data_IF_163055591359
#
_entry.id   IF_163055591359
#
_cell.length_a   1.000
_cell.length_b   1.000
_cell.length_c   1.000
_cell.angle_alpha   90.00
_cell.angle_beta   90.00
_cell.angle_gamma   90.00
#
_symmetry.space_group_name_H-M   'P 1'
#
loop_
_entity.id
_entity.type
_entity.pdbx_description
1 polymer ?
#
# COMPACT_ATOMS: atom_id res chain seq x y z
N UNK A 1 -22.50 -4.08 -30.48
CA UNK A 1 -22.57 -5.03 -28.95
C UNK A 1 -21.51 -5.45 -28.62
N UNK A 2 -20.01 -5.92 -29.57
CA UNK A 2 -19.06 -6.79 -29.33
C UNK A 2 -17.35 -5.44 -29.03
N UNK A 3 -17.57 -4.41 -29.69
CA UNK A 3 -17.03 -3.08 -28.88
C UNK A 3 -16.84 -2.81 -27.49
N UNK A 4 -18.82 -2.78 -26.68
CA UNK A 4 -19.01 -2.45 -25.77
C UNK A 4 -18.87 -3.32 -24.17
N UNK A 5 -18.63 -4.43 -24.59
CA UNK A 5 -17.79 -5.67 -24.22
C UNK A 5 -16.76 -5.58 -23.68
N UNK A 6 -15.99 -5.56 -24.45
CA UNK A 6 -14.63 -4.88 -24.29
C UNK A 6 -13.88 -4.18 -23.84
N UNK A 7 -14.45 -2.87 -23.82
CA UNK A 7 -14.19 -1.93 -23.16
C UNK A 7 -14.67 -2.09 -21.74
N UNK A 8 -15.63 -2.86 -21.27
CA UNK A 8 -15.67 -2.92 -20.09
C UNK A 8 -15.57 -3.75 -19.55
N UNK A 9 -14.96 -5.14 -19.56
CA UNK A 9 -13.69 -6.06 -18.96
C UNK A 9 -12.52 -5.04 -19.21
N UNK A 10 -11.61 -4.36 -19.80
CA UNK A 10 -10.60 -3.36 -19.78
C UNK A 10 -11.18 -2.77 -18.15
N UNK A 11 -11.94 -2.00 -18.32
CA UNK A 11 -12.18 -1.26 -17.26
C UNK A 11 -12.52 -1.66 -15.94
N UNK A 12 -13.19 -3.03 -15.93
CA UNK A 12 -12.73 -3.50 -14.77
C UNK A 12 -11.49 -3.94 -14.20
N UNK A 13 -10.60 -5.04 -15.45
CA UNK A 13 -9.50 -5.61 -15.07
C UNK A 13 -8.60 -4.22 -14.24
N UNK A 14 -8.55 -2.71 -15.11
CA UNK A 14 -7.78 -1.50 -14.64
C UNK A 14 -8.39 -1.36 -12.81
N UNK A 15 -9.62 -0.93 -12.67
CA UNK A 15 -10.25 -0.89 -11.37
C UNK A 15 -9.50 -2.09 -10.80
N UNK A 16 -9.99 -3.16 -10.56
CA UNK A 16 -9.42 -4.29 -9.98
C UNK A 16 -7.56 -4.53 -9.84
N UNK A 17 -6.91 -3.97 -10.34
CA UNK A 17 -5.09 -3.75 -9.98
C UNK A 17 -5.34 -2.24 -9.28
N UNK A 18 -6.13 -1.21 -9.67
CA UNK A 18 -5.76 0.19 -8.69
C UNK A 18 -6.47 -0.39 -7.31
N UNK A 19 -7.58 -0.82 -7.22
CA UNK A 19 -7.47 -1.58 -5.34
C UNK A 19 -6.57 -2.44 -5.05
N UNK A 20 -6.03 -2.97 -5.61
CA UNK A 20 -5.05 -4.54 -5.34
C UNK A 20 -3.51 -3.52 -4.86
N UNK A 21 -3.34 -2.53 -5.55
CA UNK A 21 -2.01 -1.74 -5.51
C UNK A 21 -2.14 -0.90 -4.35
N UNK A 22 -3.43 -0.17 -4.24
CA UNK A 22 -3.79 0.70 -3.27
C UNK A 22 -3.91 -0.17 -1.59
N UNK A 23 -4.52 -1.02 -1.94
CA UNK A 23 -4.34 -2.14 -0.79
C UNK A 23 -2.88 -2.48 -0.16
N UNK A 24 -2.14 -2.81 -1.16
CA UNK A 24 -0.64 -3.18 -0.79
C UNK A 24 0.13 -2.07 -0.20
N UNK A 25 -0.17 -0.52 -1.17
CA UNK A 25 0.57 0.64 -0.19
C UNK A 25 0.46 0.75 0.83
N UNK A 26 -1.27 0.85 1.18
CA UNK A 26 -2.09 1.70 2.57
C UNK A 26 -1.10 0.14 3.32
N UNK A 27 -1.34 -1.15 3.12
CA UNK A 27 -0.73 -2.21 4.22
C UNK A 27 0.62 -1.89 4.43
N UNK A 28 1.89 -1.81 3.43
CA UNK A 28 3.03 -1.50 4.09
C UNK A 28 2.97 -0.42 4.39
N UNK A 29 2.79 0.68 3.99
CA UNK A 29 2.86 2.05 5.21
C UNK A 29 2.77 1.75 6.81
N UNK A 30 0.90 1.11 6.79
CA UNK A 30 0.78 0.65 7.92
C UNK A 30 1.80 0.05 8.82
N UNK A 31 2.39 -0.85 8.14
CA UNK A 31 3.38 -1.61 8.66
C UNK A 31 4.98 -1.13 9.46
N UNK A 32 4.98 0.13 8.49
CA UNK A 32 5.81 0.89 8.31
C UNK A 32 5.82 1.43 9.35
N UNK A 33 4.53 2.22 9.94
CA UNK A 33 4.24 3.21 10.81
C UNK A 33 3.98 2.08 12.28
N UNK A 34 3.37 0.58 12.00
CA UNK A 34 3.65 0.18 13.38
C UNK A 34 4.76 -0.07 13.97
N UNK A 35 5.97 0.02 13.07
CA UNK A 35 7.06 -0.95 13.45
C UNK A 35 7.84 1.20 13.78
N UNK A 36 7.47 1.86 13.70
CA UNK A 36 8.10 3.08 14.03
C UNK A 36 7.22 3.54 15.50
N UNK A 37 6.29 2.94 15.29
CA UNK A 37 6.11 3.26 17.09
C UNK A 37 6.02 2.16 18.13
N UNK A 38 6.48 1.33 17.52
CA UNK A 38 7.32 0.32 18.43
C UNK A 38 8.91 0.31 18.66
N UNK A 39 9.30 1.42 18.15
CA UNK A 39 10.68 1.55 18.10
C UNK A 39 11.70 0.73 17.15
N UNK A 40 10.99 -0.34 16.63
CA UNK A 40 11.93 -1.08 15.78
C UNK A 40 12.95 -0.60 14.68
N UNK A 41 13.98 -1.70 14.60
CA UNK A 41 14.54 -1.24 13.68
C UNK A 41 14.18 -1.18 12.42
N UNK A 42 14.05 -0.09 11.28
CA UNK A 42 13.06 -0.03 10.10
C UNK A 42 14.80 -0.77 9.20
N UNK A 43 14.54 -1.82 8.49
CA UNK A 43 15.15 -2.36 6.99
C UNK A 43 14.46 -2.25 5.84
N UNK A 44 15.00 -2.55 4.99
CA UNK A 44 14.54 -2.86 3.63
C UNK A 44 14.06 -4.22 3.85
N UNK A 45 14.56 -5.25 3.83
CA UNK A 45 14.79 -6.60 4.06
C UNK A 45 13.74 -6.73 5.23
N UNK A 46 13.80 -6.31 6.44
CA UNK A 46 12.94 -6.70 7.26
C UNK A 46 11.48 -6.72 6.96
N UNK A 47 11.14 -4.83 6.21
CA UNK A 47 9.93 -5.24 5.57
C UNK A 47 9.23 -5.55 4.77
N UNK A 48 10.15 -6.31 3.76
CA UNK A 48 10.31 -7.00 2.36
C UNK A 48 9.46 -8.07 3.19
N UNK A 49 10.25 -9.06 3.70
CA UNK A 49 9.91 -10.30 4.64
C UNK A 49 8.91 -10.26 5.17
N UNK A 50 8.78 -9.04 6.48
CA UNK A 50 7.30 -9.22 6.83
C UNK A 50 6.07 -8.79 5.44
N UNK A 51 6.37 -8.04 4.97
CA UNK A 51 5.07 -7.49 3.96
C UNK A 51 4.49 -8.41 2.91
N UNK A 52 5.65 -8.90 1.81
CA UNK A 52 6.18 -9.66 0.67
C UNK A 52 4.91 -10.33 0.78
N UNK A 53 5.40 -11.60 1.24
CA UNK A 53 4.83 -12.86 1.47
C UNK A 53 3.33 -12.83 1.60
N UNK A 54 2.61 -12.10 3.12
CA UNK A 54 1.55 -11.86 3.42
C UNK A 54 0.64 -11.49 2.20
N UNK A 55 1.24 -9.94 1.23
CA UNK A 55 0.63 -10.17 0.48
C UNK A 55 0.55 -11.24 -0.73
N UNK A 56 1.63 -11.84 -0.99
CA UNK A 56 1.56 -12.73 -2.12
C UNK A 56 0.79 -14.32 -1.80
N UNK A 57 -0.03 -14.10 -0.60
CA UNK A 57 -0.83 -15.46 -0.57
C UNK A 57 -2.14 -15.50 -1.23
N UNK A 58 -2.47 -14.00 -1.21
CA UNK A 58 -3.89 -13.57 -2.58
C UNK A 58 -3.65 -13.50 -4.32
N UNK A 59 -2.09 -13.71 -4.15
CA UNK A 59 -1.88 -13.35 -5.34
C UNK A 59 -0.72 -13.16 -6.35
N UNK A 60 -0.21 -14.14 -6.50
CA UNK A 60 1.63 -14.13 -6.27
C UNK A 60 2.00 -14.15 -7.57
N UNK A 61 1.80 -13.65 -8.55
CA UNK A 61 2.42 -13.58 -9.87
C UNK A 61 3.32 -12.17 -9.72
N UNK A 62 2.01 -11.55 -9.66
CA UNK A 62 2.15 -9.50 -9.62
C UNK A 62 2.34 -8.81 -8.06
N UNK A 63 2.41 -9.29 -7.23
CA UNK A 63 2.85 -8.94 -5.72
C UNK A 63 4.42 -8.27 -5.36
N UNK A 64 5.22 -9.40 -5.83
CA UNK A 64 6.44 -9.33 -5.43
C UNK A 64 6.88 -7.69 -5.96
N UNK A 65 7.10 -7.61 -6.79
CA UNK A 65 7.74 -6.66 -8.12
C UNK A 65 7.28 -5.29 -7.24
N UNK A 66 5.98 -4.94 -7.38
CA UNK A 66 5.19 -3.67 -6.65
C UNK A 66 5.91 -3.60 -5.30
N UNK A 67 5.62 -4.30 -4.28
CA UNK A 67 5.92 -4.61 -3.35
C UNK A 67 7.33 -4.00 -2.53
N UNK A 68 8.25 -4.52 -3.52
CA UNK A 68 9.89 -4.24 -2.73
C UNK A 68 9.97 -2.75 -3.31
N UNK A 69 9.35 -2.43 -4.56
CA UNK A 69 8.97 -1.01 -4.84
C UNK A 69 8.65 -0.30 -4.10
N UNK A 70 7.19 -0.23 -3.30
CA UNK A 70 6.95 0.68 -2.15
C UNK A 70 7.59 0.71 -1.25
N UNK A 71 8.31 -0.71 -0.57
CA UNK A 71 9.22 -0.21 0.13
C UNK A 71 10.22 0.59 0.28
N UNK A 72 11.56 0.14 -0.67
CA UNK A 72 12.86 1.07 -1.58
C UNK A 72 12.11 2.20 -1.31
N UNK A 73 10.83 2.62 -1.95
CA UNK A 73 10.38 4.28 -1.91
C UNK A 73 10.38 4.88 -0.90
N UNK A 74 9.49 4.27 0.18
CA UNK A 74 9.20 4.95 1.35
C UNK A 74 10.77 5.06 2.40
N UNK A 75 11.23 3.40 2.41
CA UNK A 75 12.01 3.73 3.50
C UNK A 75 13.95 4.43 2.90
N UNK A 76 13.31 4.71 1.45
CA UNK A 76 14.51 5.07 0.70
C UNK A 76 14.50 6.86 1.03
N UNK A 77 13.39 7.18 1.17
CA UNK A 77 13.26 8.56 1.16
C UNK A 77 13.33 9.16 3.05
N UNK A 78 14.14 9.78 3.37
CA UNK A 78 13.94 10.15 4.53
C UNK A 78 12.69 11.58 4.84
N UNK A 79 12.38 12.00 3.69
CA UNK A 79 10.85 12.64 3.86
C UNK A 79 9.81 12.09 4.00
N UNK A 80 9.90 10.83 3.01
CA UNK A 80 8.48 10.07 3.11
C UNK A 80 8.79 9.43 4.61
N UNK A 81 9.29 9.32 5.17
CA UNK A 81 9.67 8.38 6.83
C UNK A 81 9.10 9.50 7.66
N UNK A 82 9.65 10.77 7.27
CA UNK A 82 9.34 12.25 8.46
C UNK A 82 8.04 12.28 8.49
N UNK A 83 7.01 12.16 7.07
CA UNK A 83 6.05 12.18 6.83
C UNK A 83 4.97 11.60 7.52
N UNK A 84 5.19 9.84 7.58
CA UNK A 84 4.83 8.65 8.32
C UNK A 84 5.10 8.80 9.58
N UNK A 85 6.21 9.22 10.52
CA UNK A 85 6.35 9.25 12.00
C UNK A 85 6.03 10.53 12.74
N UNK A 86 5.10 11.60 11.87
CA UNK A 86 4.34 12.50 12.20
C UNK A 86 2.74 12.28 12.71
N UNK A 87 2.44 11.23 11.85
CA UNK A 87 1.02 10.95 12.12
C UNK A 87 1.04 10.15 13.63
N UNK A 88 -0.20 10.24 14.31
CA UNK A 88 -0.14 10.04 15.54
C UNK A 88 -0.61 8.48 15.73
N UNK A 89 -0.93 7.51 14.36
CA UNK A 89 -1.54 6.12 14.65
C UNK A 89 -1.06 6.13 12.95
N UNK A 90 -2.84 4.34 12.96
CA UNK A 90 -3.02 4.34 11.98
C UNK A 90 -4.05 4.83 11.06
N UNK A 91 -4.69 4.67 10.32
CA UNK A 91 -5.66 5.61 9.65
C UNK A 91 -6.21 6.39 8.34
N UNK A 92 -7.11 6.97 7.86
CA UNK A 92 -7.07 7.41 6.73
C UNK A 92 -6.02 8.07 6.00
N UNK A 93 -5.07 8.42 6.43
CA UNK A 93 -3.59 9.34 5.64
C UNK A 93 -3.14 8.60 5.03
N UNK A 94 -3.12 7.13 5.64
CA UNK A 94 -2.09 5.90 4.72
C UNK A 94 -2.66 6.08 3.83
N UNK A 95 -4.05 6.36 3.22
CA UNK A 95 -4.73 6.21 1.78
C UNK A 95 -4.28 7.44 0.46
N UNK A 96 -4.22 8.70 1.61
CA UNK A 96 -3.91 9.52 1.30
C UNK A 96 -2.02 9.67 1.03
N UNK A 97 -1.89 9.16 1.75
CA UNK A 97 -0.09 9.10 1.44
C UNK A 97 -0.11 8.25 0.35
N UNK A 98 -0.83 7.27 -0.30
CA UNK A 98 -0.38 6.43 -1.29
C UNK A 98 -1.13 6.97 -2.31
N UNK A 99 -2.12 7.93 -2.41
CA UNK A 99 -2.31 8.65 -3.44
C UNK A 99 -1.27 9.69 -3.97
N UNK A 100 -0.82 10.72 -3.00
CA UNK A 100 -0.45 11.79 -3.10
C UNK A 100 1.47 11.68 -3.36
N UNK A 101 1.58 11.16 -1.90
CA UNK A 101 3.34 11.08 -1.59
C UNK A 101 4.21 10.09 -2.20
N UNK A 102 4.00 8.84 -2.36
CA UNK A 102 4.67 8.73 -3.76
C UNK A 102 4.51 8.90 -5.35
N UNK A 103 6.32 8.36 -6.06
CA UNK A 103 6.32 8.52 -7.40
C UNK A 103 5.11 8.08 -7.86
N UNK A 104 4.63 6.79 -7.84
CA UNK A 104 3.27 6.05 -8.59
C UNK A 104 2.12 6.28 -7.32
N UNK A 105 1.07 6.63 -8.07
CA UNK A 105 -0.04 7.24 -7.38
C UNK A 105 -0.54 5.18 -7.09
N UNK A 106 -0.46 5.25 -5.86
CA UNK A 106 -0.99 3.76 -5.92
C UNK A 106 -2.63 3.60 -5.46
N UNK A 107 -3.44 4.64 -4.76
CA UNK A 107 -4.64 4.98 -4.47
C UNK A 107 -5.18 5.79 -5.01
N UNK A 108 -6.60 6.17 -5.66
CA UNK A 108 -7.57 7.07 -6.43
C UNK A 108 -7.58 8.26 -4.97
N UNK A 109 -7.51 9.25 -5.57
CA UNK A 109 -7.80 10.43 -4.48
C UNK A 109 -9.05 9.92 -3.62
N UNK A 110 -9.11 10.52 -2.61
CA UNK A 110 -10.27 10.82 -1.85
C UNK A 110 -10.76 9.10 -1.49
N UNK A 111 -9.31 7.46 -1.82
CA UNK A 111 -9.71 6.35 -1.34
C UNK A 111 -10.25 6.18 0.45
N UNK A 112 -11.28 5.54 0.49
CA UNK A 112 -12.05 4.92 2.03
C UNK A 112 -12.14 4.08 1.87
N UNK A 113 -11.70 3.32 2.73
CA UNK A 113 -11.60 1.77 3.37
C UNK A 113 -11.64 1.74 4.76
N UNK A 114 -12.98 1.64 6.16
CA UNK A 114 -12.85 1.81 6.77
C UNK A 114 -12.20 0.22 7.61
N UNK A 115 -13.07 -0.93 6.89
CA UNK A 115 -12.59 -2.18 7.03
C UNK A 115 -11.27 -2.40 6.94
N UNK A 116 -10.34 -1.94 6.52
CA UNK A 116 -8.99 -2.40 6.10
C UNK A 116 -8.43 -1.83 7.00
N UNK A 117 -8.75 -0.68 7.72
CA UNK A 117 -8.11 0.00 9.16
C UNK A 117 -8.23 -0.89 10.09
N UNK A 118 -9.52 -1.16 10.34
CA UNK A 118 -10.36 -2.51 11.43
C UNK A 118 -8.76 -3.33 11.89
N UNK A 119 -9.23 -4.07 10.14
CA UNK A 119 -7.98 -5.25 10.25
C UNK A 119 -6.11 -4.75 10.60
N UNK A 120 -5.65 -3.79 10.30
CA UNK A 120 -4.12 -3.21 10.22
C UNK A 120 -4.26 -2.88 12.13
N UNK A 121 -5.53 -2.36 12.69
CA UNK A 121 -5.42 -1.82 13.99
C UNK A 121 -5.77 -2.92 15.09
N UNK A 122 -6.51 -4.26 15.02
CA UNK A 122 -6.75 -5.22 15.76
C UNK A 122 -5.75 -6.39 15.70
N UNK A 123 -4.27 -6.38 15.69
CA UNK A 123 -3.35 -7.20 15.88
C UNK A 123 -2.17 -6.48 16.66
#
# INVERSE_FOLDING_TARGET
>A
MRTTLVVLSALAAITFAKNRDCKMCVFITAVIKKAMMREMELTNEKVIQFTCPRLLRNNPRFIEKPCKRIVREILGSRILMRKIKRKKGLGDWTSYFCSRELSKKYCPNGYYNPTMFRDLSGA
#
